data_IF_754164737328
#
_entry.id   IF_754164737328
#
_cell.length_a   1.000
_cell.length_b   1.000
_cell.length_c   1.000
_cell.angle_alpha   90.00
_cell.angle_beta   90.00
_cell.angle_gamma   90.00
#
_symmetry.space_group_name_H-M   'P 1'
#
loop_
_entity.id
_entity.type
_entity.pdbx_description
1 polymer ?
#
# COMPACT_ATOMS: atom_id res chain seq x y z
N UNK A 1 -30.80 70.66 15.30
CA UNK A 1 -30.30 70.20 13.66
C UNK A 1 -28.90 69.67 13.63
N UNK A 2 -28.54 68.82 14.51
CA UNK A 2 -27.59 67.07 14.06
C UNK A 2 -26.23 67.85 14.30
N UNK A 3 -25.43 67.36 15.30
CA UNK A 3 -23.96 66.77 15.51
C UNK A 3 -24.07 65.45 14.75
N UNK A 4 -22.85 65.87 13.48
CA UNK A 4 -22.23 64.73 12.74
C UNK A 4 -20.79 64.89 13.46
N UNK A 5 -20.68 63.25 14.28
CA UNK A 5 -19.79 63.12 14.75
C UNK A 5 -18.36 62.51 13.78
N UNK A 6 -17.30 62.54 13.65
CA UNK A 6 -15.96 62.03 12.99
C UNK A 6 -16.33 60.63 13.07
N UNK A 7 -16.09 59.75 12.32
CA UNK A 7 -15.70 58.41 11.63
C UNK A 7 -14.46 57.90 11.09
N UNK A 8 -12.90 58.10 11.43
CA UNK A 8 -12.01 57.60 10.84
C UNK A 8 -11.89 56.37 9.83
N UNK A 9 -10.95 56.15 9.14
CA UNK A 9 -11.38 54.61 8.29
C UNK A 9 -10.72 53.18 8.75
N UNK A 10 -12.07 52.68 9.00
CA UNK A 10 -11.33 51.13 9.72
C UNK A 10 -10.70 50.55 8.55
N UNK A 11 -9.31 50.21 9.09
CA UNK A 11 -8.08 49.90 8.61
C UNK A 11 -9.23 48.35 8.17
N UNK A 12 -8.67 47.66 7.46
CA UNK A 12 -9.14 45.91 7.21
C UNK A 12 -8.11 45.43 7.96
N UNK A 13 -8.69 44.47 8.77
CA UNK A 13 -7.83 44.01 9.58
C UNK A 13 -7.10 42.48 8.65
N UNK A 14 -5.96 42.54 8.60
CA UNK A 14 -5.76 41.56 7.92
C UNK A 14 -5.49 39.97 8.58
N UNK A 15 -6.74 39.11 9.01
CA UNK A 15 -7.11 38.42 9.51
C UNK A 15 -5.05 37.50 9.22
N UNK A 16 -4.77 37.42 10.47
CA UNK A 16 -3.65 36.74 10.80
C UNK A 16 -3.75 35.39 10.68
N UNK A 17 -3.18 35.29 9.58
CA UNK A 17 -3.45 32.85 9.67
C UNK A 17 -2.54 32.72 10.49
N UNK A 18 -2.59 32.67 11.41
CA UNK A 18 -2.01 31.71 12.57
C UNK A 18 -1.45 30.07 11.52
N UNK A 19 -0.19 30.77 11.50
CA UNK A 19 0.42 29.09 10.85
C UNK A 19 0.19 27.62 11.33
N UNK A 20 -1.14 27.24 10.69
CA UNK A 20 -1.87 25.86 11.52
C UNK A 20 -0.53 24.59 11.28
N UNK A 21 0.24 25.13 12.40
CA UNK A 21 1.74 24.17 13.10
C UNK A 21 0.85 22.63 12.84
N UNK A 22 0.93 21.83 12.14
CA UNK A 22 0.86 20.49 12.22
C UNK A 22 0.90 19.68 13.23
N UNK A 23 -0.17 19.08 13.74
CA UNK A 23 0.82 18.25 15.00
C UNK A 23 1.07 17.06 14.66
N UNK A 24 2.65 16.54 14.25
CA UNK A 24 3.60 15.12 13.82
C UNK A 24 3.97 14.61 14.78
N UNK A 25 3.72 15.12 16.36
CA UNK A 25 4.28 14.11 17.33
C UNK A 25 3.95 12.60 16.57
N UNK A 26 5.19 11.99 16.89
CA UNK A 26 5.65 10.43 16.82
C UNK A 26 5.16 9.85 15.39
N UNK A 27 5.00 10.61 14.42
CA UNK A 27 4.74 10.43 12.79
C UNK A 27 6.10 9.95 12.63
N UNK A 28 7.53 10.45 12.88
CA UNK A 28 9.04 10.50 11.92
C UNK A 28 9.17 8.99 12.71
N UNK A 29 8.69 8.80 14.11
CA UNK A 29 9.42 7.53 15.02
C UNK A 29 8.84 6.55 14.09
N UNK A 30 6.89 6.44 14.25
CA UNK A 30 6.38 5.38 13.99
C UNK A 30 6.75 5.45 12.52
N UNK A 31 6.92 6.27 11.48
CA UNK A 31 6.89 5.69 9.92
C UNK A 31 8.50 5.42 9.81
N UNK A 32 9.66 5.60 11.04
CA UNK A 32 10.66 5.20 10.83
C UNK A 32 10.56 3.18 11.01
N UNK A 33 9.80 2.88 12.12
CA UNK A 33 9.37 1.60 12.74
C UNK A 33 8.49 1.07 11.66
N UNK A 34 7.90 1.39 11.10
CA UNK A 34 7.14 1.09 10.28
C UNK A 34 7.71 0.22 9.13
N UNK A 35 9.00 1.59 8.26
CA UNK A 35 9.60 1.16 7.38
C UNK A 35 10.79 -0.07 7.61
N UNK A 36 11.30 0.45 8.97
CA UNK A 36 12.08 -0.92 9.17
C UNK A 36 11.96 -2.05 9.39
N UNK A 37 10.57 -1.93 9.80
CA UNK A 37 9.80 -3.70 10.02
C UNK A 37 9.38 -4.22 8.43
N UNK A 38 8.89 -3.06 7.58
CA UNK A 38 9.03 -3.59 6.26
C UNK A 38 10.04 -4.32 5.20
N UNK A 39 11.38 -3.50 5.65
CA UNK A 39 12.58 -3.66 5.07
C UNK A 39 12.71 -5.50 5.45
N UNK A 40 12.82 -5.59 7.08
CA UNK A 40 12.89 -6.58 7.77
C UNK A 40 12.38 -7.57 7.11
N UNK A 41 11.10 -7.92 6.87
CA UNK A 41 9.57 -8.49 6.34
C UNK A 41 10.06 -9.07 4.94
N UNK A 42 10.42 -8.01 3.73
CA UNK A 42 11.30 -8.45 2.35
C UNK A 42 12.57 -9.29 2.86
N UNK A 43 13.65 -8.43 3.31
CA UNK A 43 14.73 -9.74 4.00
C UNK A 43 14.08 -11.06 4.56
N UNK A 44 13.14 -11.50 5.50
CA UNK A 44 12.80 -13.04 6.12
C UNK A 44 12.15 -13.46 5.18
N UNK A 45 11.33 -12.87 4.08
CA UNK A 45 10.74 -13.44 3.25
C UNK A 45 11.89 -14.35 1.81
N UNK A 46 13.10 -13.61 1.70
CA UNK A 46 13.41 -13.80 0.95
C UNK A 46 14.88 -15.11 1.42
N UNK A 47 15.26 -14.84 2.91
CA UNK A 47 15.84 -15.93 3.14
C UNK A 47 14.89 -16.97 3.62
N UNK A 48 13.31 -16.93 3.66
CA UNK A 48 12.74 -18.53 3.87
C UNK A 48 12.78 -19.34 2.55
N UNK A 49 12.08 -18.21 1.31
CA UNK A 49 12.50 -18.66 -0.11
C UNK A 49 14.02 -19.38 -0.22
N UNK A 50 15.01 -18.65 0.36
CA UNK A 50 16.50 -19.28 -0.16
C UNK A 50 16.92 -20.28 0.24
N UNK A 51 16.59 -20.05 2.04
CA UNK A 51 17.45 -20.97 3.15
C UNK A 51 16.67 -22.59 3.05
N UNK A 52 15.30 -22.30 3.22
CA UNK A 52 13.84 -23.16 3.60
C UNK A 52 13.17 -23.72 1.63
N UNK A 53 13.35 -22.74 0.68
CA UNK A 53 12.59 -23.62 -0.24
C UNK A 53 13.33 -23.50 -2.06
N UNK A 54 14.63 -23.79 -1.49
CA UNK A 54 15.81 -24.20 -2.69
C UNK A 54 16.12 -22.88 -3.45
N UNK A 55 15.82 -21.76 -3.22
CA UNK A 55 15.59 -20.27 -4.18
C UNK A 55 14.43 -20.50 -5.05
N UNK A 56 15.14 -19.87 -6.28
CA UNK A 56 14.32 -19.16 -7.48
C UNK A 56 15.03 -20.37 -8.89
N UNK A 57 14.06 -20.51 -9.63
CA UNK A 57 13.97 -20.97 -10.99
C UNK A 57 12.98 -20.49 -12.21
N UNK A 58 12.79 -20.36 -13.38
CA UNK A 58 12.04 -20.19 -14.31
C UNK A 58 11.55 -20.96 -15.07
N UNK A 59 12.25 -22.47 -14.71
CA UNK A 59 12.30 -23.27 -15.40
C UNK A 59 12.01 -24.20 -14.69
N UNK A 60 11.84 -24.62 -13.40
CA UNK A 60 11.45 -25.71 -12.34
C UNK A 60 10.21 -25.28 -12.55
N UNK A 61 9.17 -26.02 -12.29
CA UNK A 61 7.75 -25.46 -11.63
C UNK A 61 7.69 -25.40 -9.99
N UNK A 62 8.28 -26.32 -9.53
CA UNK A 62 8.94 -26.40 -8.01
C UNK A 62 9.36 -24.69 -7.01
N UNK A 63 10.24 -24.63 -7.89
CA UNK A 63 11.12 -23.15 -7.97
C UNK A 63 10.48 -22.15 -8.17
N UNK A 64 10.03 -21.82 -9.68
CA UNK A 64 8.94 -20.90 -9.75
C UNK A 64 7.99 -20.21 -9.00
N UNK A 65 7.29 -20.51 -8.16
CA UNK A 65 6.64 -20.79 -7.09
C UNK A 65 7.12 -19.13 -6.09
N UNK A 66 8.22 -20.01 -6.03
CA UNK A 66 9.29 -19.01 -4.83
C UNK A 66 8.98 -17.41 -4.97
N UNK A 67 8.78 -17.13 -5.83
CA UNK A 67 9.29 -15.71 -6.95
C UNK A 67 7.40 -15.03 -6.40
N UNK A 68 6.27 -15.88 -6.53
CA UNK A 68 5.26 -15.64 -5.57
C UNK A 68 5.28 -14.42 -4.37
N UNK A 69 5.34 -15.23 -3.14
CA UNK A 69 5.67 -14.26 -2.49
C UNK A 69 6.49 -13.77 -1.82
N UNK A 70 7.76 -13.36 -2.21
CA UNK A 70 8.43 -12.15 -2.95
C UNK A 70 7.96 -11.27 -3.28
N UNK A 71 7.68 -11.50 -4.35
CA UNK A 71 6.92 -10.36 -5.25
C UNK A 71 5.41 -10.02 -4.89
N UNK A 72 4.81 -10.57 -4.35
CA UNK A 72 3.45 -9.94 -3.58
C UNK A 72 4.01 -9.06 -2.48
N UNK A 73 4.88 -9.72 -1.25
CA UNK A 73 5.51 -9.41 -0.41
C UNK A 73 6.06 -7.77 -1.09
N UNK A 74 7.24 -7.50 -2.02
CA UNK A 74 7.96 -6.39 -2.44
C UNK A 74 6.39 -5.32 -3.43
N UNK A 75 5.44 -5.83 -4.31
CA UNK A 75 4.82 -5.22 -4.36
C UNK A 75 3.61 -4.68 -3.73
N UNK A 76 2.69 -5.72 -3.90
CA UNK A 76 1.42 -5.53 -2.64
C UNK A 76 1.88 -5.22 -1.49
N UNK A 77 2.49 -5.79 -0.69
CA UNK A 77 2.85 -4.98 0.66
C UNK A 77 3.58 -3.68 0.69
N UNK A 78 4.84 -4.11 0.58
CA UNK A 78 5.87 -2.92 1.10
C UNK A 78 5.82 -1.90 0.06
N UNK A 79 5.82 -1.54 -0.97
CA UNK A 79 5.89 -0.83 -1.99
C UNK A 79 4.08 -0.09 -1.81
N UNK A 80 3.03 -0.59 -1.80
CA UNK A 80 1.64 -0.44 -1.97
C UNK A 80 1.73 0.30 -0.71
N UNK A 81 2.39 0.19 0.51
CA UNK A 81 2.32 1.03 1.83
C UNK A 81 3.08 2.15 1.51
N UNK A 82 4.11 2.01 1.10
CA UNK A 82 4.99 3.37 0.71
C UNK A 82 4.13 4.63 -0.16
N UNK A 83 3.49 3.47 -1.29
CA UNK A 83 2.73 4.60 -2.32
C UNK A 83 1.89 5.22 -1.41
N UNK A 84 0.42 4.32 -0.91
CA UNK A 84 -0.10 4.93 0.13
C UNK A 84 0.48 6.17 1.00
N UNK A 85 1.23 6.09 2.09
CA UNK A 85 1.65 7.27 2.83
C UNK A 85 2.34 7.87 2.30
N UNK A 86 3.08 8.47 0.64
CA UNK A 86 3.80 8.97 0.00
C UNK A 86 3.22 10.38 0.54
N UNK A 87 1.92 10.59 0.83
CA UNK A 87 1.31 12.08 0.77
C UNK A 87 2.06 12.46 2.36
N UNK A 88 1.76 11.98 2.79
CA UNK A 88 1.94 11.99 4.51
C UNK A 88 3.48 12.32 4.50
N UNK A 89 4.00 10.98 3.91
CA UNK A 89 5.88 11.59 4.22
C UNK A 89 6.72 12.39 3.37
N UNK A 90 5.83 13.17 2.32
CA UNK A 90 6.58 14.21 1.40
C UNK A 90 5.77 15.64 1.80
N UNK A 91 5.62 15.56 2.43
CA UNK A 91 4.47 16.80 2.83
C UNK A 91 5.21 18.32 2.26
N UNK A 92 6.46 18.47 2.03
CA UNK A 92 6.54 19.74 1.52
C UNK A 92 6.94 19.13 -0.42
N UNK A 93 6.59 18.28 -1.02
CA UNK A 93 6.62 17.99 -2.40
C UNK A 93 5.60 18.94 -2.87
N UNK A 94 5.59 19.53 -4.23
CA UNK A 94 4.58 19.86 -4.78
C UNK A 94 3.28 18.89 -5.34
N UNK A 95 2.21 18.82 -5.04
CA UNK A 95 0.78 18.17 -5.16
C UNK A 95 1.07 17.11 -6.28
N UNK A 96 1.27 18.11 -7.72
CA UNK A 96 1.56 17.53 -9.05
C UNK A 96 2.51 16.08 -9.20
N UNK A 97 3.60 16.57 -8.34
CA UNK A 97 5.00 15.90 -8.21
C UNK A 97 4.64 14.76 -7.24
N UNK A 98 3.65 14.43 -6.64
CA UNK A 98 3.27 13.75 -5.72
C UNK A 98 2.96 12.70 -6.23
N UNK A 99 1.16 13.65 -7.08
CA UNK A 99 0.31 12.62 -7.55
C UNK A 99 1.00 11.71 -8.78
N UNK A 100 2.71 11.98 -9.54
CA UNK A 100 3.12 10.99 -10.34
C UNK A 100 3.94 10.19 -9.51
N UNK A 101 4.66 10.41 -8.12
CA UNK A 101 5.31 9.72 -7.73
C UNK A 101 4.56 8.87 -7.17
N UNK A 102 3.33 9.12 -6.72
CA UNK A 102 2.19 7.69 -5.74
C UNK A 102 1.94 6.67 -7.21
N UNK A 103 1.08 7.57 -8.42
CA UNK A 103 0.89 6.75 -9.22
C UNK A 103 2.02 5.66 -9.83
N UNK A 104 3.27 6.38 -10.36
CA UNK A 104 4.28 5.10 -10.78
C UNK A 104 4.97 4.62 -9.65
N UNK A 105 4.61 4.63 -8.39
CA UNK A 105 4.80 3.74 -7.38
C UNK A 105 3.96 2.34 -7.68
N UNK A 106 2.73 2.80 -7.48
CA UNK A 106 1.67 1.68 -7.92
C UNK A 106 1.69 1.06 -9.03
N UNK A 107 1.74 1.72 -10.39
CA UNK A 107 1.86 0.92 -11.47
C UNK A 107 3.07 -0.02 -11.70
N UNK A 108 4.85 0.32 -10.68
CA UNK A 108 5.42 -0.49 -10.96
C UNK A 108 5.21 -1.75 -9.82
N UNK A 109 4.33 -1.85 -8.97
CA UNK A 109 3.65 -2.78 -8.02
C UNK A 109 2.98 -3.34 -8.50
N UNK A 110 2.27 -2.97 -9.26
CA UNK A 110 1.20 -3.73 -10.30
C UNK A 110 1.76 -4.96 -11.57
N UNK A 111 3.25 -4.17 -11.65
CA UNK A 111 4.33 -4.99 -12.89
C UNK A 111 4.22 -6.37 -12.19
N UNK A 112 4.98 -6.08 -11.14
CA UNK A 112 5.78 -6.95 -9.98
C UNK A 112 4.37 -7.80 -9.48
N UNK A 113 3.55 -7.34 -9.02
CA UNK A 113 2.40 -8.47 -8.80
C UNK A 113 1.68 -9.38 -9.71
N UNK A 114 1.86 -8.95 -11.33
CA UNK A 114 1.38 -9.29 -12.61
C UNK A 114 2.83 -10.21 -12.55
N UNK A 115 3.85 -10.57 -12.14
CA UNK A 115 4.86 -11.24 -12.76
C UNK A 115 4.50 -12.27 -11.54
N UNK A 116 4.52 -11.99 -9.99
CA UNK A 116 4.34 -12.99 -9.36
C UNK A 116 3.11 -13.29 -9.44
N UNK A 117 1.93 -13.04 -10.12
CA UNK A 117 1.00 -13.79 -10.46
C UNK A 117 1.36 -15.03 -11.66
N UNK A 118 1.89 -14.64 -12.63
CA UNK A 118 2.40 -15.33 -13.73
C UNK A 118 3.26 -16.91 -13.44
N UNK A 119 4.09 -16.54 -12.09
CA UNK A 119 4.81 -17.25 -11.43
C UNK A 119 4.08 -18.42 -10.76
N UNK A 120 2.99 -18.02 -10.24
CA UNK A 120 1.74 -19.38 -9.53
C UNK A 120 1.29 -20.30 -10.33
N UNK A 121 0.69 -19.30 -11.70
CA UNK A 121 -0.15 -19.86 -12.13
C UNK A 121 0.93 -21.32 -13.32
N UNK A 122 1.97 -20.08 -13.64
CA UNK A 122 3.00 -21.47 -14.44
C UNK A 122 3.36 -22.69 -13.60
N UNK A 123 3.91 -22.15 -12.17
CA UNK A 123 3.72 -23.22 -11.05
C UNK A 123 2.82 -24.15 -11.31
N UNK A 124 1.51 -24.25 -10.93
CA UNK A 124 0.63 -25.03 -11.45
C UNK A 124 0.35 -25.42 -12.34
N UNK A 125 0.70 -24.97 -13.48
CA UNK A 125 0.04 -25.21 -14.98
C UNK A 125 1.04 -26.60 -15.44
N UNK A 126 2.85 -26.08 -15.70
CA UNK A 126 3.57 -26.79 -15.64
C UNK A 126 3.80 -27.73 -14.71
N UNK A 127 3.21 -28.27 -13.66
CA UNK A 127 3.18 -29.61 -13.03
C UNK A 127 2.57 -30.80 -12.91
N UNK A 128 3.33 -31.91 -13.12
CA UNK A 128 2.97 -32.69 -13.33
C UNK A 128 2.11 -33.86 -12.75
N UNK A 129 0.51 -34.25 -12.29
CA UNK A 129 -0.20 -33.24 -13.27
C UNK A 129 -0.31 -32.30 -12.66
N UNK A 130 -1.01 -31.41 -13.65
CA UNK A 130 -0.98 -30.06 -13.19
C UNK A 130 -2.07 -29.66 -11.92
N UNK A 131 -1.92 -28.84 -11.20
CA UNK A 131 -2.50 -28.61 -10.43
C UNK A 131 -3.74 -27.36 -10.44
N UNK A 132 -5.07 -27.94 -9.99
CA UNK A 132 -6.02 -26.97 -10.23
C UNK A 132 -5.94 -25.04 -9.80
N UNK A 133 -6.24 -24.47 -10.41
CA UNK A 133 -6.23 -22.69 -9.93
C UNK A 133 -7.24 -22.62 -9.56
N UNK A 134 -6.87 -21.22 -8.48
CA UNK A 134 -8.45 -20.37 -8.09
C UNK A 134 -9.27 -21.14 -7.12
N UNK A 135 -8.79 -22.24 -6.51
CA UNK A 135 -9.82 -23.13 -5.78
C UNK A 135 -9.86 -22.76 -4.01
N UNK A 136 -8.66 -22.15 -3.82
CA UNK A 136 -8.66 -21.83 -2.09
C UNK A 136 -8.94 -19.98 -2.06
N UNK A 137 -9.56 -20.15 -0.42
CA UNK A 137 -9.91 -18.67 -0.22
C UNK A 137 -9.13 -17.59 -0.22
N UNK A 138 -7.74 -18.19 -0.50
CA UNK A 138 -6.43 -17.42 -0.12
C UNK A 138 -6.43 -17.00 -1.78
N UNK A 139 -6.73 -17.48 -2.68
CA UNK A 139 -6.50 -17.05 -4.46
C UNK A 139 -7.82 -16.18 -4.41
N UNK A 140 -8.70 -16.36 -3.95
CA UNK A 140 -10.13 -15.66 -4.51
C UNK A 140 -9.95 -14.48 -4.17
N UNK A 141 -9.80 -14.19 -2.17
CA UNK A 141 -9.32 -12.78 -1.79
C UNK A 141 -8.03 -12.35 -2.08
N UNK A 142 -6.96 -12.80 -2.60
CA UNK A 142 -6.06 -12.14 -3.34
C UNK A 142 -6.42 -11.77 -4.79
N UNK A 143 -7.20 -12.40 -5.57
CA UNK A 143 -7.37 -12.02 -7.34
C UNK A 143 -8.36 -10.59 -6.54
N UNK A 144 -9.18 -11.16 -6.23
CA UNK A 144 -10.23 -9.65 -5.88
C UNK A 144 -9.62 -8.61 -5.36
N UNK A 145 -8.63 -8.86 -4.45
CA UNK A 145 -7.62 -7.42 -4.11
C UNK A 145 -6.55 -7.12 -5.19
N UNK A 146 -6.16 -7.76 -6.19
CA UNK A 146 -5.52 -6.84 -7.21
C UNK A 146 -6.64 -6.65 -8.28
N UNK A 147 -7.51 -7.13 -8.57
CA UNK A 147 -8.44 -6.37 -9.51
C UNK A 147 -9.10 -5.01 -8.70
N UNK A 148 -9.06 -5.02 -7.66
CA UNK A 148 -9.44 -4.30 -6.91
C UNK A 148 -8.32 -3.20 -7.07
N UNK A 149 -7.16 -3.18 -7.05
CA UNK A 149 -6.13 -2.51 -6.69
C UNK A 149 -5.53 -2.10 -8.30
N UNK A 150 -5.99 -2.45 -9.16
CA UNK A 150 -6.23 -2.11 -10.71
C UNK A 150 -7.29 -1.27 -11.11
N UNK A 151 -8.10 -1.39 -10.85
CA UNK A 151 -9.28 -0.45 -11.01
C UNK A 151 -8.34 0.72 -10.35
N UNK A 152 -8.74 0.87 -9.11
CA UNK A 152 -8.19 1.78 -7.59
C UNK A 152 -7.01 2.90 -8.37
N UNK A 153 -6.08 2.29 -9.25
CA UNK A 153 -5.04 2.76 -9.81
C UNK A 153 -5.60 3.44 -11.17
N UNK A 154 -6.39 2.62 -12.49
CA UNK A 154 -6.88 3.69 -12.87
C UNK A 154 -8.11 4.44 -13.07
N UNK A 155 -8.91 4.40 -12.10
CA UNK A 155 -9.62 5.07 -11.58
C UNK A 155 -8.92 6.61 -10.98
N UNK A 156 -8.30 6.07 -10.32
CA UNK A 156 -7.15 7.29 -9.78
C UNK A 156 -6.24 7.98 -10.54
N UNK A 157 -5.69 7.29 -11.83
CA UNK A 157 -4.97 7.82 -12.70
C UNK A 157 -6.53 9.14 -13.40
N UNK A 158 -7.26 8.54 -13.84
CA UNK A 158 -8.27 9.34 -14.43
C UNK A 158 -8.79 10.07 -14.03
N UNK A 159 -9.39 10.29 -12.47
CA UNK A 159 -9.70 11.34 -11.96
C UNK A 159 -8.46 12.51 -11.59
N UNK A 160 -7.14 12.29 -10.55
CA UNK A 160 -6.51 12.53 -10.29
C UNK A 160 -5.54 13.35 -11.37
N UNK A 161 -5.03 12.69 -12.15
CA UNK A 161 -3.29 12.72 -13.27
C UNK A 161 -4.41 13.30 -14.77
N UNK A 162 -4.92 12.23 -15.36
CA UNK A 162 -5.09 12.07 -16.90
C UNK A 162 -6.20 11.44 -17.84
N UNK A 163 -6.83 11.88 -18.16
CA UNK A 163 -7.39 13.45 -18.65
C UNK A 163 -7.66 14.30 -17.40
N UNK A 164 -8.01 13.67 -16.31
CA UNK A 164 -8.86 14.67 -15.07
C UNK A 164 -9.96 14.80 -15.56
N UNK A 165 -10.75 14.95 -14.20
CA UNK A 165 -12.13 15.04 -14.21
C UNK A 165 -12.56 16.32 -13.69
N UNK A 166 -13.64 17.10 -13.56
CA UNK A 166 -14.14 18.52 -12.86
C UNK A 166 -13.60 18.41 -11.48
N UNK A 167 -13.71 19.64 -10.50
CA UNK A 167 -13.47 19.52 -9.11
C UNK A 167 -14.03 19.16 -8.69
N UNK A 168 -16.01 19.43 -8.61
CA UNK A 168 -16.83 18.46 -7.81
C UNK A 168 -16.48 17.15 -7.96
N UNK A 169 -16.27 16.34 -8.82
CA UNK A 169 -16.19 14.75 -9.15
C UNK A 169 -15.60 14.50 -8.22
N UNK A 170 -14.04 15.21 -8.66
CA UNK A 170 -12.83 14.72 -7.61
C UNK A 170 -12.61 14.78 -5.89
N UNK A 171 -13.45 15.99 -5.78
CA UNK A 171 -13.87 16.53 -4.17
C UNK A 171 -14.73 15.17 -3.43
N UNK A 172 -15.78 14.56 -4.56
CA UNK A 172 -16.68 13.58 -4.13
C UNK A 172 -16.35 12.22 -4.45
N UNK A 173 -15.29 12.08 -5.45
CA UNK A 173 -14.38 10.63 -5.16
C UNK A 173 -13.24 10.34 -4.38
N UNK A 174 -12.72 11.54 -4.02
CA UNK A 174 -10.91 11.00 -3.15
C UNK A 174 -11.89 10.70 -1.65
N UNK A 175 -12.73 10.32 -0.97
CA UNK A 175 -12.94 9.89 0.08
C UNK A 175 -13.67 8.23 -0.42
N UNK A 176 -13.52 8.00 -1.76
CA UNK A 176 -14.16 6.56 -2.04
C UNK A 176 -12.35 6.01 -2.53
N UNK A 177 -12.07 6.47 -3.07
CA UNK A 177 -10.46 6.46 -3.62
C UNK A 177 -9.53 5.86 -1.98
N UNK A 178 -9.84 7.05 -1.27
CA UNK A 178 -8.88 6.75 0.07
C UNK A 178 -9.53 5.31 0.82
N UNK A 179 -10.58 5.06 1.17
CA UNK A 179 -11.36 4.02 1.72
C UNK A 179 -11.06 2.73 0.82
N UNK A 180 -11.23 2.38 -0.40
CA UNK A 180 -11.18 1.22 -1.54
C UNK A 180 -9.46 0.83 -1.35
N UNK A 181 -8.70 1.98 -1.56
CA UNK A 181 -7.29 2.18 -1.74
C UNK A 181 -6.83 1.54 -0.19
N UNK A 182 -7.44 1.88 1.39
CA UNK A 182 -7.31 1.14 2.24
C UNK A 182 -7.58 -0.50 2.35
N UNK A 183 -9.30 -0.84 2.14
CA UNK A 183 -9.74 -1.22 2.16
C UNK A 183 -8.90 -2.33 0.91
N UNK A 184 -8.44 -2.56 0.12
CA UNK A 184 -7.39 -3.52 -0.99
C UNK A 184 -6.28 -3.62 -0.45
N UNK A 185 -5.56 -2.80 0.48
CA UNK A 185 -4.34 -3.31 1.51
C UNK A 185 -4.18 -3.92 2.15
N UNK A 186 -5.36 -4.16 3.22
CA UNK A 186 -5.89 -4.86 4.22
C UNK A 186 -6.32 -6.02 3.53
N UNK A 187 -7.21 -6.47 2.58
CA UNK A 187 -7.30 -7.49 1.53
C UNK A 187 -6.10 -8.03 1.26
N UNK A 188 -5.15 -7.66 0.78
CA UNK A 188 -3.56 -8.03 0.55
C UNK A 188 -3.23 -8.80 1.04
N UNK A 189 -3.04 -8.04 2.67
CA UNK A 189 -2.16 -8.39 4.02
C UNK A 189 -3.17 -9.92 4.41
N UNK A 190 -4.77 -10.05 4.35
CA UNK A 190 -5.12 -11.09 4.89
C UNK A 190 -4.98 -12.21 4.01
N UNK A 191 -4.73 -11.91 2.38
CA UNK A 191 -4.64 -12.94 1.17
C UNK A 191 -2.99 -13.53 1.79
N UNK A 192 -1.76 -12.44 2.21
CA UNK A 192 -0.96 -13.14 2.49
C UNK A 192 -0.40 -13.54 3.58
N UNK A 193 -1.27 -13.54 4.60
CA UNK A 193 -1.31 -14.35 5.78
C UNK A 193 -1.97 -15.72 5.68
N UNK A 194 -2.95 -15.49 4.80
CA UNK A 194 -3.65 -17.20 4.45
C UNK A 194 -2.53 -17.92 3.07
N UNK A 195 -1.93 -17.50 2.48
CA UNK A 195 -1.27 -17.87 1.54
C UNK A 195 0.16 -18.30 2.68
N UNK A 196 1.03 -17.82 3.33
CA UNK A 196 1.63 -18.20 4.05
C UNK A 196 1.24 -19.58 4.83
N UNK A 197 0.08 -19.55 5.81
CA UNK A 197 -0.31 -20.46 6.35
C UNK A 197 -0.58 -21.99 5.40
N UNK A 198 -1.56 -21.14 4.01
CA UNK A 198 -1.54 -22.23 3.20
C UNK A 198 -0.05 -22.93 2.93
N UNK A 199 0.56 -22.29 2.49
CA UNK A 199 2.16 -23.01 2.07
C UNK A 199 2.48 -23.76 3.01
N UNK A 200 2.58 -23.16 4.52
CA UNK A 200 3.49 -23.97 5.84
C UNK A 200 2.45 -25.57 5.56
N UNK A 201 0.98 -25.36 5.65
CA UNK A 201 0.71 -26.52 5.71
C UNK A 201 0.85 -27.78 4.71
N UNK A 202 0.75 -26.98 3.29
CA UNK A 202 0.87 -27.70 1.95
C UNK A 202 2.17 -28.70 1.94
N UNK A 203 3.42 -27.65 2.73
CA UNK A 203 4.47 -28.24 2.04
C UNK A 203 5.42 -28.39 3.46
N UNK A 204 4.99 -28.60 4.71
CA UNK A 204 5.46 -29.32 6.25
C UNK A 204 4.28 -30.28 6.69
N UNK A 205 3.17 -30.26 6.27
CA UNK A 205 1.94 -31.24 6.97
C UNK A 205 2.30 -32.03 7.70
N UNK A 206 2.11 -32.84 8.44
CA UNK A 206 2.29 -33.18 9.63
C UNK A 206 3.85 -32.84 10.71
N UNK A 207 4.69 -32.15 10.27
CA UNK A 207 5.86 -31.26 10.59
C UNK A 207 5.37 -30.14 11.01
N UNK A 208 4.18 -29.32 10.53
CA UNK A 208 4.04 -27.63 11.02
C UNK A 208 3.88 -28.18 12.77
N UNK A 209 2.83 -28.98 13.19
CA UNK A 209 2.55 -29.29 14.67
C UNK A 209 3.23 -29.57 15.43
N UNK A 210 4.58 -29.74 14.93
CA UNK A 210 6.03 -29.99 15.46
C UNK A 210 6.63 -29.27 16.12
N UNK A 211 6.01 -28.08 15.42
CA UNK A 211 6.86 -26.47 15.73
C UNK A 211 8.61 -26.68 15.00
N UNK A 212 8.56 -27.51 13.59
CA UNK A 212 10.22 -27.70 12.63
C UNK A 212 10.41 -25.90 12.75
N UNK A 213 11.91 -25.51 12.72
CA UNK A 213 12.25 -24.20 12.29
C UNK A 213 11.67 -23.71 11.07
N UNK A 214 11.70 -24.39 10.22
CA UNK A 214 10.82 -23.41 9.16
C UNK A 214 9.56 -22.90 9.48
N UNK A 215 8.31 -23.97 10.03
CA UNK A 215 7.25 -23.66 10.55
C UNK A 215 7.28 -22.55 11.37
N UNK A 216 8.14 -22.64 12.64
CA UNK A 216 8.16 -21.27 13.07
C UNK A 216 8.88 -20.05 12.80
N UNK A 217 9.87 -20.28 11.87
CA UNK A 217 9.76 -19.01 10.53
C UNK A 217 8.73 -18.08 10.04
N UNK A 218 7.91 -19.39 9.26
CA UNK A 218 6.74 -18.83 8.59
C UNK A 218 5.86 -18.02 9.51
N UNK A 219 5.86 -18.44 10.60
CA UNK A 219 4.52 -17.91 11.69
C UNK A 219 5.39 -16.51 11.84
N UNK A 220 6.51 -16.14 12.14
CA UNK A 220 7.45 -14.82 12.44
C UNK A 220 7.24 -13.96 11.34
N UNK A 221 7.57 -14.13 10.44
CA UNK A 221 6.72 -13.89 8.95
C UNK A 221 5.47 -13.20 8.66
N UNK A 222 4.96 -14.25 9.37
CA UNK A 222 3.11 -13.93 9.33
C UNK A 222 3.02 -12.77 10.74
N UNK A 223 3.56 -13.06 11.89
CA UNK A 223 3.52 -11.45 12.49
C UNK A 223 4.24 -10.41 12.22
N UNK A 224 5.15 -10.25 12.00
CA UNK A 224 6.18 -8.83 11.38
C UNK A 224 5.06 -8.72 10.08
N UNK A 225 4.31 -9.60 9.20
CA UNK A 225 3.22 -9.05 8.35
C UNK A 225 2.19 -8.24 8.79
N UNK A 226 1.47 -9.09 9.95
CA UNK A 226 0.59 -8.41 10.55
C UNK A 226 1.12 -6.62 11.27
N UNK A 227 1.88 -6.75 11.83
CA UNK A 227 2.76 -5.25 12.47
C UNK A 227 2.88 -4.27 11.31
N UNK A 228 3.79 -4.75 10.16
CA UNK A 228 3.55 -3.81 9.45
C UNK A 228 2.53 -3.50 8.63
N UNK A 229 1.24 -4.18 8.51
CA UNK A 229 -0.05 -4.14 7.73
C UNK A 229 -0.87 -2.79 8.64
N UNK A 230 -0.54 -3.26 10.35
CA UNK A 230 -1.41 -2.39 11.41
C UNK A 230 -0.64 -1.44 11.37
N UNK A 231 0.68 -0.62 11.13
CA UNK A 231 1.40 0.00 11.43
C UNK A 231 1.14 1.11 10.31
N UNK A 232 0.91 0.61 8.84
CA UNK A 232 0.31 1.37 7.90
C UNK A 232 -1.01 1.87 7.93
N UNK A 233 -1.90 0.74 7.97
CA UNK A 233 -3.00 1.78 8.54
C UNK A 233 -3.23 2.43 8.98
N UNK A 234 -2.81 2.26 10.39
CA UNK A 234 -2.60 3.30 11.78
C UNK A 234 -1.97 4.78 11.20
N UNK A 235 -1.11 4.67 10.54
CA UNK A 235 -0.60 5.76 9.47
C UNK A 235 -1.05 6.39 8.76
N UNK A 236 -2.15 5.91 7.45
CA UNK A 236 -2.96 6.13 6.86
C UNK A 236 -4.05 6.63 7.32
N UNK A 237 -4.65 6.11 8.19
CA UNK A 237 -5.89 6.84 8.97
C UNK A 237 -5.61 8.18 9.50
N UNK A 238 -4.73 8.17 10.48
CA UNK A 238 -4.67 9.28 11.09
C UNK A 238 -4.67 10.52 10.60
N UNK A 239 -5.78 11.55 11.06
CA UNK A 239 -6.31 12.56 10.51
C UNK A 239 -5.16 13.66 10.47
N UNK A 240 -4.46 13.45 11.59
CA UNK A 240 -3.41 14.55 12.40
C UNK A 240 -2.33 14.48 11.01
N UNK A 241 -1.94 13.17 10.74
CA UNK A 241 -0.41 13.06 9.69
C UNK A 241 -1.09 13.52 8.00
N UNK A 242 -2.59 13.48 7.76
CA UNK A 242 -2.63 14.56 6.59
C UNK A 242 -2.28 15.52 5.62
N UNK A 243 -1.42 15.48 4.60
CA UNK A 243 -1.03 16.36 3.94
C UNK A 243 -2.30 18.24 3.97
N UNK A 244 -1.74 18.81 4.62
CA UNK A 244 -2.54 19.77 4.52
C UNK A 244 -2.48 20.67 2.71
N UNK A 245 -3.48 21.38 2.26
CA UNK A 245 -3.02 22.39 1.34
C UNK A 245 -2.57 23.37 1.50
N UNK A 246 -1.50 23.76 0.25
CA UNK A 246 -0.52 24.28 0.25
C UNK A 246 -1.03 25.20 -0.99
N UNK A 247 -0.73 27.00 -0.55
CA UNK A 247 -0.78 28.07 -1.22
C UNK A 247 -0.56 27.99 -2.81
N UNK A 248 0.39 26.87 -3.22
CA UNK A 248 0.32 26.59 -4.25
C UNK A 248 -0.18 25.35 -5.51
N UNK A 249 -0.86 25.01 -4.62
CA UNK A 249 -1.99 24.31 -4.61
C UNK A 249 -3.15 24.73 -5.19
N UNK A 250 -3.63 25.39 -4.69
CA UNK A 250 -4.73 26.67 -5.14
C UNK A 250 -4.77 27.53 -6.17
N UNK A 251 -3.18 27.56 -6.85
CA UNK A 251 -3.10 27.96 -8.13
C UNK A 251 -3.65 27.25 -9.28
N UNK A 252 -4.03 25.69 -8.88
CA UNK A 252 -4.17 24.82 -9.99
C UNK A 252 -5.61 24.19 -9.69
N UNK A 253 -6.05 25.18 -9.05
CA UNK A 253 -7.73 25.04 -9.58
C UNK A 253 -8.81 25.89 -10.46
N UNK A 254 -7.84 27.27 -10.42
CA UNK A 254 -7.95 28.33 -11.34
C UNK A 254 -7.93 28.09 -12.68
N UNK A 255 -7.15 26.73 -13.28
CA UNK A 255 -7.24 26.93 -14.79
C UNK A 255 -7.62 25.27 -15.07
#
# INVERSE_FOLDING_TARGET
>A
MDRFEESSPQSSASASLTPITQKLEGFKFLLGLTEIVGIFLVILMIIWVTNFRGGFSWSDPNYVFNWHPVLMTIGLVFLYANGMLIYRCKRTIRKQRLKLIHSGILIFSLMLTIIGLVSVFNSHNFQTPPIPNMYSLHSWIGLTSVILFACQWLAGFVSFLYPGVAAPLRSSYSPIHIYFGTAAFIGVITSCLLGLNEKAIFTLKGKYSEFVEEGVFINIIGLVLLIFGGLTVYLVSQERYKREPRDEDNLLLSG
#
